data_IF_354685317467
#
_entry.id   IF_354685317467
#
_cell.length_a   1.000
_cell.length_b   1.000
_cell.length_c   1.000
_cell.angle_alpha   90.00
_cell.angle_beta   90.00
_cell.angle_gamma   90.00
#
_symmetry.space_group_name_H-M   'P 1'
#
loop_
_entity.id
_entity.type
_entity.pdbx_description
1 polymer ?
#
# COMPACT_ATOMS: atom_id res chain seq x y z
N UNK A 1 3.49 -10.28 1.09
CA UNK A 1 3.68 -10.38 2.49
C UNK A 1 3.64 -9.33 3.32
N UNK A 2 4.69 -8.37 3.36
CA UNK A 2 4.53 -7.36 3.55
C UNK A 2 3.41 -6.28 4.53
N UNK A 3 3.00 -5.86 3.30
CA UNK A 3 1.11 -5.39 3.80
C UNK A 3 0.47 -6.46 4.55
N UNK A 4 0.21 -7.68 4.35
CA UNK A 4 -0.16 -8.71 5.54
C UNK A 4 0.09 -8.14 6.79
N UNK A 5 1.46 -8.94 6.83
CA UNK A 5 1.87 -8.04 8.56
C UNK A 5 1.58 -7.28 8.49
N UNK A 6 1.91 -6.17 8.47
CA UNK A 6 1.64 -5.25 8.80
C UNK A 6 0.06 -4.77 9.18
N UNK A 7 -1.16 -5.43 8.47
CA UNK A 7 -2.26 -5.73 8.85
C UNK A 7 -2.42 -6.26 10.21
N UNK A 8 -1.79 -7.76 9.76
CA UNK A 8 -2.27 -8.88 11.32
C UNK A 8 -0.85 -8.01 12.43
N UNK A 9 -0.03 -7.14 12.42
CA UNK A 9 0.02 -6.59 13.71
C UNK A 9 -0.50 -5.73 14.47
N UNK A 10 -0.98 -4.91 13.11
CA UNK A 10 -2.35 -4.02 13.76
C UNK A 10 -3.44 -4.39 14.34
N UNK A 11 -3.91 -5.84 13.70
CA UNK A 11 -5.07 -6.29 14.40
C UNK A 11 -4.66 -7.17 15.60
N UNK A 12 -3.60 -7.72 15.48
CA UNK A 12 -3.51 -8.60 16.85
C UNK A 12 -2.42 -7.98 18.12
N UNK A 13 -1.49 -6.83 17.95
CA UNK A 13 -0.68 -6.42 18.80
C UNK A 13 -0.69 -5.08 18.62
N UNK A 14 -0.63 -4.66 17.85
CA UNK A 14 -1.43 -2.58 17.29
C UNK A 14 -2.31 -2.30 18.47
N UNK A 15 -3.63 -3.00 18.54
CA UNK A 15 -4.57 -3.22 19.42
C UNK A 15 -5.98 -2.05 18.46
N UNK A 16 -5.37 -2.22 16.73
CA UNK A 16 -6.85 -1.55 16.19
C UNK A 16 -7.74 -2.54 15.92
N UNK A 17 -9.26 -1.93 15.82
CA UNK A 17 -10.44 -2.75 15.81
C UNK A 17 -10.36 -3.02 14.23
N UNK A 18 -9.57 -2.36 13.27
CA UNK A 18 -10.05 -2.51 11.78
C UNK A 18 -8.77 -1.81 10.91
N UNK A 19 -8.35 -2.58 9.79
CA UNK A 19 -8.02 -1.84 8.82
C UNK A 19 -8.26 -2.25 7.67
N UNK A 20 -8.12 -1.15 6.71
CA UNK A 20 -8.46 -0.33 5.78
C UNK A 20 -7.22 -0.57 4.75
N UNK A 21 -7.71 -0.96 3.51
CA UNK A 21 -6.17 -1.17 3.06
C UNK A 21 -6.49 -0.37 1.66
N UNK A 22 -5.99 0.70 1.75
CA UNK A 22 -6.15 1.81 0.61
C UNK A 22 -5.32 1.25 -0.74
N UNK A 23 -5.95 1.16 -1.37
CA UNK A 23 -5.30 1.38 -3.17
C UNK A 23 -5.76 2.81 -4.04
N UNK A 24 -4.16 3.05 -3.97
CA UNK A 24 -4.34 4.29 -4.55
C UNK A 24 -4.37 4.27 -5.95
N UNK A 25 -5.79 4.89 -6.52
CA UNK A 25 -6.29 4.89 -8.43
C UNK A 25 -5.52 5.74 -9.28
N UNK A 26 -4.53 6.96 -8.55
CA UNK A 26 -3.23 7.31 -8.70
C UNK A 26 -2.34 7.73 -8.02
N UNK A 27 -0.64 7.09 -7.93
CA UNK A 27 0.50 7.36 -7.59
C UNK A 27 0.75 8.99 -7.55
N UNK A 28 1.21 10.02 -6.93
CA UNK A 28 1.27 10.83 -7.03
C UNK A 28 2.95 11.21 -7.99
N UNK A 29 3.35 10.15 -8.15
CA UNK A 29 4.68 9.63 -8.13
C UNK A 29 5.12 9.04 -9.70
N UNK A 30 4.19 8.13 -10.10
CA UNK A 30 4.74 6.80 -10.99
C UNK A 30 3.23 6.84 -12.40
N UNK A 31 3.96 7.84 -13.44
CA UNK A 31 3.03 7.30 -14.57
C UNK A 31 2.13 6.51 -14.74
N UNK A 32 2.61 5.26 -14.61
CA UNK A 32 1.95 4.21 -14.97
C UNK A 32 1.72 3.32 -14.10
N UNK A 33 0.41 2.42 -14.10
CA UNK A 33 0.34 1.16 -12.93
C UNK A 33 0.68 -0.07 -13.65
N UNK A 34 1.72 -1.08 -12.92
CA UNK A 34 1.98 -1.98 -13.13
C UNK A 34 0.75 -3.26 -13.40
N UNK A 35 -0.33 -3.09 -12.99
CA UNK A 35 -1.28 -3.90 -12.74
C UNK A 35 -2.48 -2.55 -12.78
N UNK A 36 -3.80 -3.32 -13.43
CA UNK A 36 -4.97 -2.51 -13.55
C UNK A 36 -5.51 -2.50 -11.94
N UNK A 37 -6.71 -1.48 -11.90
CA UNK A 37 -6.96 -1.67 -10.96
C UNK A 37 -8.00 -2.50 -10.06
N UNK A 38 -8.56 -2.90 -11.24
CA UNK A 38 -9.45 -4.35 -10.84
C UNK A 38 -8.51 -5.19 -9.94
N UNK A 39 -7.39 -5.66 -10.63
CA UNK A 39 -6.44 -6.93 -10.36
C UNK A 39 -5.85 -6.34 -9.79
N UNK A 40 -5.53 -5.03 -9.01
CA UNK A 40 -4.62 -4.87 -7.36
C UNK A 40 -5.86 -4.78 -6.70
N UNK A 41 -6.85 -4.90 -6.76
CA UNK A 41 -8.40 -4.96 -5.87
C UNK A 41 -8.79 -6.58 -5.27
N UNK A 42 -8.49 -7.34 -6.79
CA UNK A 42 -8.71 -8.44 -6.38
C UNK A 42 -7.83 -9.41 -5.79
N UNK A 43 -6.11 -8.77 -6.14
CA UNK A 43 -5.04 -9.32 -5.34
C UNK A 43 -5.14 -8.76 -3.26
N UNK A 44 -5.46 -8.01 -3.41
CA UNK A 44 -5.83 -7.95 -2.00
C UNK A 44 -6.72 -8.38 -1.58
N UNK A 45 -7.82 -8.10 -2.19
CA UNK A 45 -8.73 -9.27 -1.68
C UNK A 45 -8.85 -10.94 -1.14
N UNK A 46 -7.66 -11.05 -2.38
CA UNK A 46 -6.85 -12.80 -1.99
C UNK A 46 -5.71 -12.58 -1.21
N UNK A 47 -5.24 -11.38 -0.53
CA UNK A 47 -4.40 -11.40 0.49
C UNK A 47 -4.50 -11.14 2.01
N UNK A 48 -6.00 -11.04 1.92
CA UNK A 48 -6.70 -10.96 3.11
C UNK A 48 -7.72 -12.51 3.40
N UNK A 49 -8.29 -13.39 4.15
CA UNK A 49 -9.43 -13.63 4.60
C UNK A 49 -10.44 -12.36 4.86
N UNK A 50 -11.27 -11.77 4.64
CA UNK A 50 -11.90 -10.87 4.10
C UNK A 50 -12.94 -11.27 5.98
N UNK A 51 -12.52 -11.10 7.03
CA UNK A 51 -12.84 -11.12 7.91
C UNK A 51 -13.38 -9.56 8.03
N UNK A 52 -14.41 -9.09 8.87
CA UNK A 52 -15.01 -8.11 9.32
C UNK A 52 -14.48 -6.78 10.21
N UNK A 53 -13.14 -7.06 9.99
CA UNK A 53 -12.29 -6.34 10.07
C UNK A 53 -10.84 -6.00 9.53
N UNK A 54 -11.28 -6.45 8.34
CA UNK A 54 -9.92 -5.71 6.98
C UNK A 54 -11.19 -5.69 5.87
N UNK A 55 -10.96 -3.73 5.37
CA UNK A 55 -11.50 -3.40 4.28
C UNK A 55 -10.85 -2.59 3.04
N UNK A 56 -10.92 -2.75 1.96
CA UNK A 56 -10.42 -2.45 0.84
C UNK A 56 -10.95 -1.37 1.01
N UNK A 57 -10.28 -0.14 0.23
CA UNK A 57 -10.58 1.50 -0.05
C UNK A 57 -9.90 1.88 -1.44
N UNK A 58 -10.83 2.30 -2.34
CA UNK A 58 -9.91 3.23 -3.39
C UNK A 58 -9.42 4.39 -2.91
N UNK A 59 -9.04 5.28 -2.99
CA UNK A 59 -8.25 6.20 -3.26
C UNK A 59 -8.13 7.35 -4.55
N UNK A 60 -8.57 8.57 -4.96
CA UNK A 60 -8.20 9.57 -6.39
C UNK A 60 -7.54 9.96 -5.67
N UNK A 61 -6.71 10.41 -4.66
CA UNK A 61 -6.36 11.50 -3.48
C UNK A 61 -4.99 10.72 -3.28
N UNK A 62 -3.70 11.16 -3.86
CA UNK A 62 -2.36 10.91 -3.19
C UNK A 62 -1.53 11.38 -2.49
N UNK A 63 -2.11 12.51 -1.46
CA UNK A 63 -1.63 12.84 -0.17
C UNK A 63 -2.43 12.18 1.01
N UNK A 64 -1.31 12.26 1.79
CA UNK A 64 -1.49 11.20 3.36
C UNK A 64 -2.89 12.89 3.90
N UNK A 65 -2.74 13.63 3.69
CA UNK A 65 -3.57 14.89 4.58
C UNK A 65 -4.91 14.71 3.75
N UNK A 66 -4.95 14.23 2.09
CA UNK A 66 -6.18 14.44 1.85
C UNK A 66 -7.31 13.07 2.09
N UNK A 67 -6.42 12.05 2.34
CA UNK A 67 -6.56 10.73 2.51
C UNK A 67 -7.01 11.13 4.09
N UNK A 68 -6.48 11.53 5.32
CA UNK A 68 -6.97 11.73 6.46
C UNK A 68 -8.24 12.38 6.31
N UNK A 69 -8.16 13.47 5.44
CA UNK A 69 -9.76 14.52 5.63
C UNK A 69 -10.98 13.45 5.00
N UNK A 70 -10.44 13.15 4.42
CA UNK A 70 -11.99 12.05 3.81
C UNK A 70 -11.82 10.77 5.06
N UNK A 71 -11.26 10.25 4.89
CA UNK A 71 -11.72 9.18 6.31
C UNK A 71 -12.07 10.13 7.21
N UNK A 72 -11.99 10.87 7.98
CA UNK A 72 -12.72 11.80 8.80
C UNK A 72 -14.60 12.55 8.69
N UNK A 73 -14.47 12.43 7.25
CA UNK A 73 -15.85 13.01 6.41
C UNK A 73 -17.15 11.36 6.37
N UNK A 74 -16.20 10.39 6.05
CA UNK A 74 -17.01 9.06 6.23
C UNK A 74 -17.13 8.24 7.09
N UNK A 75 -16.21 8.96 8.63
CA UNK A 75 -16.68 7.87 9.95
C UNK A 75 -16.83 8.69 11.17
N UNK A 76 -17.46 8.44 11.77
CA UNK A 76 -17.68 9.26 13.24
C UNK A 76 -16.68 9.93 13.93
N UNK A 77 -16.76 11.11 14.19
CA UNK A 77 -15.23 11.97 14.79
C UNK A 77 -14.95 11.57 15.63
N UNK A 78 -15.68 10.31 16.59
CA UNK A 78 -14.43 9.71 17.67
C UNK A 78 -13.94 8.06 17.01
N UNK A 79 -13.61 7.92 15.92
CA UNK A 79 -12.47 7.52 15.07
C UNK A 79 -11.59 7.79 14.95
N UNK A 80 -10.30 7.05 15.63
CA UNK A 80 -9.24 7.76 15.67
C UNK A 80 -8.35 7.22 14.75
N UNK A 81 -7.35 7.74 13.42
CA UNK A 81 -7.09 6.96 13.01
C UNK A 81 -5.50 6.85 12.83
N UNK A 82 -4.43 5.57 12.11
CA UNK A 82 -3.08 5.92 12.05
C UNK A 82 -2.79 4.76 10.78
N UNK A 83 -1.97 5.76 10.06
CA UNK A 83 -1.38 4.81 8.49
C UNK A 83 -0.15 4.24 9.09
N UNK A 84 -0.54 3.18 8.79
CA UNK A 84 0.55 1.76 8.64
C UNK A 84 0.90 1.89 7.06
N UNK A 85 2.73 2.55 7.48
CA UNK A 85 3.34 3.20 6.55
C UNK A 85 4.68 1.93 6.78
N UNK A 86 5.38 1.76 5.91
CA UNK A 86 6.66 1.63 5.53
C UNK A 86 7.52 2.80 5.49
N UNK A 87 8.78 2.69 5.96
CA UNK A 87 10.21 3.51 6.01
C UNK A 87 10.23 4.30 4.80
N UNK A 88 9.99 3.75 3.55
CA UNK A 88 10.39 4.54 2.54
C UNK A 88 8.70 5.39 1.86
N UNK A 89 7.86 5.12 2.71
CA UNK A 89 6.70 5.94 2.54
C UNK A 89 6.69 7.34 3.49
N UNK A 90 6.90 6.61 5.05
CA UNK A 90 7.12 7.61 6.06
C UNK A 90 8.12 8.87 5.20
N UNK A 91 9.37 8.33 4.88
CA UNK A 91 10.25 9.39 4.05
C UNK A 91 9.90 10.05 3.31
N UNK A 92 8.63 9.88 2.14
CA UNK A 92 8.09 10.02 1.19
C UNK A 92 6.96 11.28 1.70
N UNK A 93 6.69 11.03 3.12
CA UNK A 93 5.60 11.74 3.70
C UNK A 93 6.14 13.18 3.57
N UNK A 94 7.25 12.90 3.97
CA UNK A 94 8.27 14.37 4.62
C UNK A 94 8.67 14.91 3.43
N UNK A 95 8.91 14.82 1.89
CA UNK A 95 8.93 15.25 0.85
C UNK A 95 7.63 16.48 0.48
N UNK A 96 9.06 17.85 0.86
CA UNK A 96 8.37 18.83 0.37
C UNK A 96 7.56 18.68 -1.08
N UNK A 97 8.31 18.10 -1.95
CA UNK A 97 7.56 18.32 -3.53
C UNK A 97 6.24 18.00 -3.60
N UNK A 98 5.58 17.51 -2.24
CA UNK A 98 4.20 17.23 -2.32
C UNK A 98 2.99 18.27 -2.00
N UNK A 99 3.69 19.03 -1.43
CA UNK A 99 2.89 20.25 -0.54
C UNK A 99 2.92 21.86 -1.12
N UNK A 100 2.02 22.38 -0.80
CA UNK A 100 2.34 23.83 -1.51
C UNK A 100 2.83 24.84 0.07
N UNK A 101 2.31 24.49 0.64
CA UNK A 101 2.91 24.87 2.15
C UNK A 101 3.50 23.74 2.82
N UNK A 102 4.75 23.22 2.96
CA UNK A 102 5.01 21.69 3.84
C UNK A 102 5.07 21.75 5.07
N UNK A 103 5.49 22.68 5.82
CA UNK A 103 5.52 23.21 6.90
C UNK A 103 4.30 23.04 7.53
N UNK A 104 3.09 23.80 7.32
CA UNK A 104 1.97 23.97 7.72
C UNK A 104 0.78 22.60 7.70
N UNK A 105 1.21 21.71 6.30
CA UNK A 105 0.43 20.57 5.92
C UNK A 105 0.88 19.54 6.71
N UNK A 106 1.81 19.58 7.12
CA UNK A 106 2.56 18.51 8.09
C UNK A 106 2.08 18.51 9.08
N UNK A 107 2.39 19.84 9.93
CA UNK A 107 1.56 20.22 10.89
C UNK A 107 0.50 19.46 11.06
N UNK A 108 -0.67 19.90 10.43
CA UNK A 108 -1.80 19.63 10.14
C UNK A 108 -2.18 17.97 10.01
N UNK A 109 -1.64 17.34 9.26
CA UNK A 109 -1.31 15.82 8.89
C UNK A 109 -0.57 14.85 10.37
N UNK A 110 -0.07 15.81 11.08
CA UNK A 110 0.41 14.71 12.21
C UNK A 110 -0.37 15.28 13.47
N UNK A 111 -1.12 16.44 13.27
CA UNK A 111 -2.25 16.71 14.31
C UNK A 111 -3.62 15.89 14.42
N UNK A 112 -3.76 15.75 13.05
CA UNK A 112 -5.07 15.01 12.84
C UNK A 112 -4.81 13.72 12.78
N UNK A 113 -3.84 12.77 12.60
CA UNK A 113 -4.11 11.64 12.30
C UNK A 113 -2.59 10.90 13.27
N UNK A 114 -2.28 9.77 13.30
CA UNK A 114 -1.55 8.81 14.28
C UNK A 114 -0.59 8.00 12.86
N UNK A 115 0.48 7.48 13.03
CA UNK A 115 1.12 6.49 12.34
C UNK A 115 1.74 5.36 12.78
N UNK A 116 1.96 4.35 12.59
CA UNK A 116 2.81 3.37 12.89
C UNK A 116 4.13 2.99 11.69
N UNK A 117 4.85 3.30 11.81
CA UNK A 117 6.47 3.25 10.96
C UNK A 117 6.84 1.49 10.78
N UNK A 118 6.77 1.22 10.28
CA UNK A 118 7.54 -0.83 9.66
C UNK A 118 8.72 0.09 8.89
N UNK A 119 10.25 0.01 10.17
CA UNK A 119 11.31 0.05 9.50
C UNK A 119 11.88 -1.27 8.85
N UNK A 120 12.63 -0.46 8.27
CA UNK A 120 13.97 -1.83 7.61
C UNK A 120 15.22 -0.68 7.96
N UNK A 121 16.43 -2.14 8.45
CA UNK A 121 18.23 -1.83 8.49
C UNK A 121 18.14 -0.60 7.93
N UNK A 122 18.90 0.47 8.02
CA UNK A 122 19.31 1.54 7.06
C UNK A 122 18.85 2.52 6.44
N UNK A 123 17.97 3.21 6.79
CA UNK A 123 17.09 4.32 6.57
C UNK A 123 17.09 5.41 8.19
N UNK A 124 17.28 6.50 7.74
CA UNK A 124 16.92 7.48 8.67
C UNK A 124 15.59 8.31 8.31
N UNK A 125 15.18 7.77 9.46
CA UNK A 125 13.91 8.74 9.70
C UNK A 125 13.72 10.08 10.87
N UNK A 126 14.96 10.65 11.05
CA UNK A 126 15.15 11.87 12.00
C UNK A 126 14.60 12.85 11.89
N UNK A 127 13.39 12.91 10.88
CA UNK A 127 12.58 14.07 10.85
C UNK A 127 10.92 13.71 11.02
N UNK A 128 11.01 12.45 10.94
CA UNK A 128 9.43 11.77 11.63
C UNK A 128 9.50 12.01 12.63
N UNK A 129 8.07 12.71 13.18
CA UNK A 129 7.84 12.35 14.90
C UNK A 129 7.85 11.14 15.44
N UNK A 130 8.77 11.33 16.63
CA UNK A 130 9.18 10.44 17.23
C UNK A 130 7.86 10.08 18.21
N UNK A 131 7.28 10.85 18.22
CA UNK A 131 5.95 9.79 19.44
C UNK A 131 4.87 8.87 18.50
N UNK A 132 5.66 8.91 17.24
CA UNK A 132 4.96 7.46 16.20
C UNK A 132 5.61 6.07 16.47
N UNK A 133 4.75 5.57 17.27
CA UNK A 133 5.52 3.42 16.99
C UNK A 133 6.50 3.27 15.94
N UNK A 134 7.37 2.77 15.98
CA UNK A 134 8.35 2.08 15.00
C UNK A 134 8.52 0.71 15.28
N UNK A 135 7.82 0.15 14.39
CA UNK A 135 7.98 -1.31 14.49
C UNK A 135 8.93 -2.24 13.43
N UNK A 136 9.95 -3.03 13.74
CA UNK A 136 10.76 -3.68 13.26
C UNK A 136 9.83 -4.70 11.97
N UNK A 137 10.37 -4.59 11.38
CA UNK A 137 9.60 -5.60 10.26
C UNK A 137 10.82 -7.29 10.44
N UNK A 138 10.28 -8.32 10.27
CA UNK A 138 10.67 -9.59 10.36
C UNK A 138 11.75 -10.02 9.22
N UNK A 139 12.91 -10.31 9.61
CA UNK A 139 13.93 -10.36 8.66
C UNK A 139 13.30 -11.18 7.32
N UNK A 140 12.67 -12.39 7.51
CA UNK A 140 12.18 -13.16 6.56
C UNK A 140 11.46 -12.17 5.24
N UNK A 141 10.85 -11.19 5.70
CA UNK A 141 10.39 -9.94 4.66
C UNK A 141 10.75 -8.74 4.52
N UNK A 142 11.98 -8.47 4.64
CA UNK A 142 12.74 -7.21 5.06
C UNK A 142 13.30 -7.30 3.58
N UNK A 143 13.48 -6.43 2.73
CA UNK A 143 14.00 -6.19 1.36
C UNK A 143 13.12 -6.53 0.33
N UNK A 144 12.23 -7.40 0.59
CA UNK A 144 10.42 -7.63 -0.29
C UNK A 144 10.06 -6.32 -0.50
N UNK A 145 10.31 -6.34 -2.02
CA UNK A 145 9.28 -5.19 -2.08
C UNK A 145 8.16 -5.68 -3.48
N UNK A 146 7.17 -4.91 -3.68
CA UNK A 146 6.28 -5.22 -4.97
C UNK A 146 7.31 -5.19 -5.90
N UNK A 147 8.03 -4.21 -6.28
CA UNK A 147 9.00 -3.92 -7.53
C UNK A 147 9.91 -5.30 -7.58
N UNK A 148 10.53 -5.88 -6.68
CA UNK A 148 11.51 -6.67 -6.72
C UNK A 148 10.86 -8.18 -6.89
N UNK A 149 9.52 -8.39 -6.50
CA UNK A 149 8.63 -9.35 -6.92
C UNK A 149 8.39 -9.61 -8.22
N UNK A 150 7.71 -8.47 -9.27
CA UNK A 150 7.56 -8.11 -10.23
C UNK A 150 9.08 -8.48 -10.95
N UNK A 151 10.09 -7.84 -10.95
CA UNK A 151 11.13 -7.83 -11.56
C UNK A 151 11.81 -9.44 -11.88
N UNK A 152 11.49 -10.27 -10.51
CA UNK A 152 11.46 -12.03 -10.45
C UNK A 152 11.06 -12.45 -11.52
N UNK A 153 9.32 -12.07 -11.25
CA UNK A 153 8.09 -12.43 -12.05
C UNK A 153 8.72 -12.81 -13.73
N UNK A 154 9.13 -11.37 -14.16
CA UNK A 154 9.59 -10.75 -15.29
C UNK A 154 11.13 -11.31 -15.91
N UNK A 155 11.73 -12.03 -15.39
CA UNK A 155 13.19 -12.76 -15.30
C UNK A 155 12.57 -14.56 -15.17
N UNK A 156 11.44 -14.61 -14.64
CA UNK A 156 11.22 -16.39 -14.11
C UNK A 156 12.30 -16.67 -13.03
N UNK A 157 12.60 -15.73 -12.52
CA UNK A 157 12.92 -16.09 -10.94
C UNK A 157 12.01 -16.54 -9.94
N UNK A 158 12.60 -17.17 -9.33
CA UNK A 158 11.29 -17.59 -7.97
C UNK A 158 11.02 -16.45 -6.91
N UNK A 159 9.75 -16.07 -7.28
CA UNK A 159 8.97 -14.83 -6.15
C UNK A 159 7.43 -15.28 -5.85
N UNK A 160 7.12 -16.63 -5.68
CA UNK A 160 6.22 -17.26 -5.24
C UNK A 160 6.14 -17.23 -3.62
N UNK A 161 6.83 -17.25 -3.07
CA UNK A 161 7.10 -17.28 -1.44
C UNK A 161 6.65 -16.46 -0.87
N UNK A 162 6.77 -15.14 -1.73
CA UNK A 162 7.03 -13.62 -1.43
C UNK A 162 5.45 -12.87 -1.50
N UNK A 163 4.84 -13.65 -2.08
CA UNK A 163 3.37 -13.48 -1.52
C UNK A 163 2.31 -14.78 -1.31
N UNK A 164 1.39 -13.92 -0.77
CA UNK A 164 0.01 -15.15 -0.58
C UNK A 164 -0.13 -16.32 -1.46
N UNK A 165 -0.04 -17.39 -1.35
CA UNK A 165 -0.56 -18.49 -2.24
C UNK A 165 -1.69 -18.23 -3.59
N UNK A 166 -2.41 -17.49 -2.90
CA UNK A 166 -4.00 -17.19 -3.94
C UNK A 166 -3.56 -16.45 -4.63
N UNK A 167 -2.58 -15.20 -3.96
CA UNK A 167 -2.25 -14.16 -5.02
C UNK A 167 -0.85 -15.00 -5.90
N UNK A 168 -0.22 -15.60 -5.45
CA UNK A 168 0.46 -16.33 -6.80
C UNK A 168 0.45 -16.91 -7.71
N UNK A 169 -0.99 -18.01 -7.40
CA UNK A 169 -1.79 -18.77 -8.28
C UNK A 169 -2.36 -17.42 -9.40
N UNK A 170 -2.91 -16.16 -8.89
CA UNK A 170 -3.43 -14.96 -9.43
C UNK A 170 -2.74 -14.51 -10.50
N UNK A 171 -1.55 -14.14 -10.12
CA UNK A 171 -0.29 -13.82 -11.09
C UNK A 171 -0.37 -14.56 -12.27
N UNK A 172 -0.04 -15.34 -11.67
CA UNK A 172 0.25 -17.03 -12.80
C UNK A 172 -0.69 -17.38 -13.88
N UNK A 173 -2.28 -17.33 -13.50
CA UNK A 173 -3.34 -17.27 -14.64
C UNK A 173 -3.61 -16.21 -14.91
N UNK A 174 -3.19 -15.16 -14.53
CA UNK A 174 -2.99 -14.04 -15.61
C UNK A 174 -2.43 -13.49 -16.38
N UNK A 175 -0.88 -14.39 -16.24
CA UNK A 175 0.16 -13.94 -16.72
C UNK A 175 0.99 -12.41 -16.47
N UNK A 176 0.42 -11.94 -15.14
CA UNK A 176 1.01 -10.71 -14.70
C UNK A 176 1.88 -10.57 -14.78
N UNK A 177 2.74 -9.19 -14.77
CA UNK A 177 4.15 -8.75 -14.97
C UNK A 177 5.09 -9.59 -15.35
N UNK A 178 4.42 -10.30 -16.69
CA UNK A 178 5.33 -10.86 -17.30
C UNK A 178 6.14 -9.84 -18.88
N UNK A 179 6.81 -9.84 -19.48
CA UNK A 179 7.45 -8.98 -20.84
C UNK A 179 6.02 -9.17 -21.75
N UNK A 180 5.70 -7.90 -22.29
CA UNK A 180 4.82 -8.02 -23.30
C UNK A 180 5.28 -8.90 -25.02
N UNK A 181 5.11 -9.62 -25.50
CA UNK A 181 3.75 -9.96 -25.64
C UNK A 181 3.28 -11.00 -24.15
N UNK A 182 2.28 -10.74 -23.70
CA UNK A 182 1.74 -11.63 -22.56
C UNK A 182 0.21 -11.85 -22.46
N UNK A 183 -0.16 -12.87 -22.02
CA UNK A 183 -1.92 -13.12 -21.47
C UNK A 183 -2.47 -11.63 -21.12
N UNK A 184 -1.30 -11.41 -20.13
CA UNK A 184 -1.89 -10.26 -19.19
C UNK A 184 -2.27 -8.92 -20.05
N UNK A 185 -1.85 -8.69 -21.36
CA UNK A 185 -1.65 -7.47 -22.70
C UNK A 185 -3.18 -7.85 -22.59
N UNK A 186 -3.43 -8.17 -22.90
CA UNK A 186 -4.98 -8.99 -23.80
C UNK A 186 -6.29 -8.60 -22.55
N UNK A 187 -5.71 -9.13 -21.22
CA UNK A 187 -6.52 -9.27 -20.34
C UNK A 187 -6.90 -7.41 -19.73
N UNK A 188 -5.61 -6.86 -19.43
CA UNK A 188 -5.62 -5.04 -19.24
C UNK A 188 -6.36 -4.59 -20.18
N UNK A 189 -6.27 -4.56 -21.93
CA UNK A 189 -7.22 -3.61 -22.89
C UNK A 189 -8.17 -4.52 -22.54
N UNK A 190 -8.92 -5.22 -22.09
CA UNK A 190 -10.50 -5.55 -21.86
C UNK A 190 -10.59 -4.74 -21.22
N UNK A 191 -10.32 -4.93 -19.67
CA UNK A 191 -10.16 -4.06 -18.41
C UNK A 191 -10.66 -2.97 -18.71
N UNK A 192 -9.46 -2.44 -19.59
CA UNK A 192 -9.16 -0.54 -19.60
C UNK A 192 -10.85 -0.36 -20.83
N UNK A 193 -11.04 -1.17 -21.90
CA UNK A 193 -12.31 -1.55 -22.39
C UNK A 193 -13.51 -1.36 -21.75
N UNK A 194 -13.13 -1.89 -20.69
CA UNK A 194 -14.96 -2.24 -19.80
C UNK A 194 -14.84 -0.89 -18.70
N UNK A 195 -13.32 -0.99 -17.79
CA UNK A 195 -14.28 -0.01 -16.67
C UNK A 195 -13.05 1.15 -16.42
N UNK A 196 -12.35 1.93 -17.87
CA UNK A 196 -11.39 2.89 -18.51
C UNK A 196 -9.82 2.93 -18.42
N UNK A 197 -9.52 3.32 -18.71
CA UNK A 197 -7.96 3.69 -18.88
C UNK A 197 -7.85 4.22 -16.92
N UNK A 198 -6.53 3.62 -16.05
CA UNK A 198 -5.75 4.29 -15.09
C UNK A 198 -6.07 6.02 -15.06
#
# INVERSE_FOLDING_TARGET
>A
MAHRYMAEWALGRGGFQGVILILDLRHADKPSQNAHIVDRYLMAGLSFDLQDRVLIGLSSHGLFLDKARALSSFFPPSTAWSFLVGEDTAARILDPKFYENPPQELDTLFSEVSFVVFERPGVSLKRFPRRFPRVPTPKHIQGVSSSWVRTRRSLHLPWEEFVCKEVAQFIERTGLYLPEPSPYGTRRRRLEELFGGP
#
